data_IF_627898544787
#
_entry.id   IF_627898544787
#
_cell.length_a   1.000
_cell.length_b   1.000
_cell.length_c   1.000
_cell.angle_alpha   90.00
_cell.angle_beta   90.00
_cell.angle_gamma   90.00
#
_symmetry.space_group_name_H-M   'P 1'
#
loop_
_entity.id
_entity.type
_entity.pdbx_description
1 polymer ?
#
# COMPACT_ATOMS: atom_id res chain seq x y z
N UNK A 1 -2.42 -25.96 0.85
CA UNK A 1 -1.54 -24.87 0.60
C UNK A 1 -2.26 -23.77 0.83
N UNK A 2 -1.04 -22.10 1.08
CA UNK A 2 -1.95 -21.26 1.35
C UNK A 2 -1.06 -20.23 0.22
N UNK A 3 -1.70 -19.40 -0.51
CA UNK A 3 -1.09 -18.76 -1.23
C UNK A 3 -1.92 -17.47 -1.08
N UNK A 4 -0.90 -16.30 -1.31
CA UNK A 4 -1.29 -14.98 -1.30
C UNK A 4 -1.81 -13.93 -2.36
N UNK A 5 -2.86 -13.50 -1.87
CA UNK A 5 -3.20 -12.66 -3.05
C UNK A 5 -4.40 -11.40 -2.62
N UNK A 6 -5.01 -10.88 -3.09
CA UNK A 6 -5.13 -9.19 -2.64
C UNK A 6 -7.27 -9.61 -2.98
N UNK A 7 -8.33 -9.06 -2.25
CA UNK A 7 -9.29 -8.88 -2.62
C UNK A 7 -9.42 -7.46 -3.31
N UNK A 8 -10.21 -7.81 -4.40
CA UNK A 8 -10.97 -6.36 -5.22
C UNK A 8 -12.21 -6.68 -5.59
N UNK A 9 -12.88 -5.86 -4.95
CA UNK A 9 -14.52 -6.12 -4.90
C UNK A 9 -14.89 -7.45 -4.82
N UNK A 10 -15.59 -8.54 -5.26
CA UNK A 10 -15.95 -9.54 -5.09
C UNK A 10 -14.72 -11.17 -5.70
N UNK A 11 -14.11 -10.36 -6.06
CA UNK A 11 -13.06 -10.95 -6.86
C UNK A 11 -11.48 -11.28 -5.91
N UNK A 12 -10.57 -12.28 -5.62
CA UNK A 12 -9.56 -12.76 -5.15
C UNK A 12 -8.26 -12.75 -6.22
N UNK A 13 -7.87 -11.78 -6.03
CA UNK A 13 -6.44 -11.96 -7.47
C UNK A 13 -5.65 -12.38 -6.43
N UNK A 14 -4.78 -13.77 -6.81
CA UNK A 14 -3.75 -14.38 -6.54
C UNK A 14 -2.64 -13.73 -6.97
N UNK A 15 -1.33 -13.59 -6.03
CA UNK A 15 0.09 -13.25 -6.55
C UNK A 15 0.59 -13.79 -7.79
N UNK A 16 0.50 -15.48 -7.48
CA UNK A 16 1.33 -16.25 -8.53
C UNK A 16 0.16 -16.67 -9.05
N UNK A 17 0.77 -17.64 -10.20
CA UNK A 17 0.01 -18.49 -10.82
C UNK A 17 -0.10 -19.99 -9.72
N UNK A 18 -1.02 -20.66 -9.73
CA UNK A 18 -1.14 -21.87 -8.74
C UNK A 18 -1.61 -23.33 -9.62
N UNK A 19 -1.07 -23.74 -9.84
CA UNK A 19 -1.02 -24.86 -10.79
C UNK A 19 -1.74 -25.96 -9.78
N UNK A 20 -3.12 -26.41 -9.93
CA UNK A 20 -4.14 -27.20 -9.96
C UNK A 20 -5.17 -27.78 -10.21
N UNK A 21 -5.00 -28.92 -10.71
CA UNK A 21 -6.06 -29.66 -11.84
C UNK A 21 -7.60 -29.24 -11.64
N UNK A 22 -7.63 -29.29 -13.14
CA UNK A 22 -9.53 -29.01 -13.14
C UNK A 22 -10.32 -29.71 -12.13
N UNK A 23 -11.49 -29.02 -11.90
CA UNK A 23 -11.54 -29.54 -10.81
C UNK A 23 -11.84 -29.56 -9.53
N UNK A 24 -11.19 -28.98 -9.49
CA UNK A 24 -10.40 -28.60 -7.59
C UNK A 24 -11.93 -27.51 -7.20
N UNK A 25 -12.27 -28.01 -5.89
CA UNK A 25 -12.90 -27.26 -5.19
C UNK A 25 -12.28 -26.60 -4.27
N UNK A 26 -12.15 -25.02 -3.90
CA UNK A 26 -11.21 -24.25 -3.14
C UNK A 26 -12.14 -23.58 -2.02
N UNK A 27 -12.03 -23.72 -1.28
CA UNK A 27 -12.68 -22.97 0.09
C UNK A 27 -11.65 -21.98 0.69
N UNK A 28 -12.70 -20.85 0.87
CA UNK A 28 -12.07 -19.43 1.44
C UNK A 28 -11.94 -19.42 2.67
N UNK A 29 -10.92 -19.90 3.92
CA UNK A 29 -11.59 -19.36 5.16
C UNK A 29 -11.11 -17.93 5.33
N UNK A 30 -12.05 -16.72 5.91
CA UNK A 30 -12.06 -15.79 6.04
C UNK A 30 -12.05 -15.34 7.59
N UNK A 31 -10.42 -15.65 8.39
CA UNK A 31 -10.78 -15.00 9.81
C UNK A 31 -11.02 -13.68 9.60
N UNK A 32 -12.09 -13.77 10.72
CA UNK A 32 -12.60 -11.89 10.49
C UNK A 32 -12.06 -11.32 11.63
N UNK A 33 -10.85 -11.07 11.23
CA UNK A 33 -9.48 -9.93 12.14
C UNK A 33 -10.85 -8.71 12.17
N UNK A 34 -10.41 -8.33 13.80
CA UNK A 34 -11.41 -7.24 13.91
C UNK A 34 -10.40 -6.07 13.14
N UNK A 35 -11.71 -5.32 12.02
CA UNK A 35 -11.08 -4.21 11.62
C UNK A 35 -10.39 -3.17 12.62
N UNK A 36 -8.63 -3.26 12.09
CA UNK A 36 -8.00 -1.87 12.99
C UNK A 36 -8.98 -0.76 13.21
N UNK A 37 -9.08 -0.55 14.56
CA UNK A 37 -9.92 0.67 14.58
C UNK A 37 -8.59 1.95 14.20
N UNK A 38 -9.85 3.06 13.89
CA UNK A 38 -8.94 4.49 13.68
C UNK A 38 -8.08 4.51 14.60
N UNK A 39 -8.19 4.61 15.57
CA UNK A 39 -7.06 4.44 16.92
C UNK A 39 -6.19 3.50 16.62
N UNK A 40 -6.20 2.58 16.23
CA UNK A 40 -5.14 1.98 16.43
C UNK A 40 -4.67 1.16 15.23
N UNK A 41 -4.90 1.95 13.70
CA UNK A 41 -4.33 2.43 12.81
C UNK A 41 -3.10 3.54 13.08
N UNK A 42 -4.15 4.11 13.52
CA UNK A 42 -2.83 5.41 13.94
C UNK A 42 -1.64 5.31 14.56
N UNK A 43 -1.84 4.59 15.96
CA UNK A 43 -1.08 3.97 16.71
C UNK A 43 0.21 2.89 15.75
N UNK A 44 -0.09 2.44 15.28
CA UNK A 44 0.69 1.84 13.86
C UNK A 44 0.98 2.59 13.04
N UNK A 45 0.77 3.53 12.30
CA UNK A 45 1.46 4.74 11.64
C UNK A 45 2.44 5.08 12.28
N UNK A 46 2.00 5.81 13.76
CA UNK A 46 3.02 6.32 14.51
C UNK A 46 4.26 5.41 14.82
N UNK A 47 3.88 4.60 14.85
CA UNK A 47 5.05 3.56 15.32
C UNK A 47 6.05 3.11 14.04
N UNK A 48 5.07 3.64 12.78
CA UNK A 48 5.82 2.99 11.75
C UNK A 48 6.84 4.09 11.53
N UNK A 49 6.38 5.67 11.78
CA UNK A 49 6.94 7.02 11.52
C UNK A 49 7.91 7.07 12.17
N UNK A 50 7.89 6.17 13.50
CA UNK A 50 8.89 6.55 14.77
C UNK A 50 10.27 5.72 14.46
N UNK A 51 10.22 4.85 13.32
CA UNK A 51 11.25 3.82 13.50
C UNK A 51 12.40 4.69 12.51
N UNK A 52 13.69 5.16 13.10
CA UNK A 52 14.32 6.15 12.74
C UNK A 52 14.95 5.31 11.65
N UNK A 53 14.93 6.00 10.09
CA UNK A 53 15.01 5.49 8.90
C UNK A 53 16.64 6.11 8.80
N UNK A 54 17.38 4.92 9.33
CA UNK A 54 18.95 4.59 8.75
C UNK A 54 18.54 4.27 7.07
N UNK A 55 19.03 5.49 6.52
CA UNK A 55 19.47 5.42 4.79
C UNK A 55 18.67 6.24 4.60
N UNK A 56 18.60 7.42 4.42
CA UNK A 56 17.94 8.92 4.21
C UNK A 56 18.61 9.56 2.70
N UNK A 57 19.39 9.03 2.02
CA UNK A 57 19.94 9.77 1.08
C UNK A 57 18.77 9.42 0.05
N UNK A 58 18.72 7.97 -0.20
CA UNK A 58 17.65 7.96 -1.52
C UNK A 58 16.73 8.44 -1.12
N UNK A 59 15.89 8.34 0.13
CA UNK A 59 14.21 9.07 0.26
C UNK A 59 14.12 10.53 0.55
N UNK A 60 15.31 10.91 1.04
CA UNK A 60 15.26 11.95 0.73
C UNK A 60 15.50 12.33 -0.68
N UNK A 61 16.26 12.24 -1.74
CA UNK A 61 16.45 12.38 -3.04
C UNK A 61 14.72 12.06 -3.70
N UNK A 62 14.08 11.00 -3.39
CA UNK A 62 12.72 11.12 -3.83
C UNK A 62 11.86 11.75 -3.35
N UNK A 63 11.87 12.51 -1.99
CA UNK A 63 10.79 13.55 -1.57
C UNK A 63 11.31 14.80 -1.97
N UNK A 64 12.48 15.06 -1.99
CA UNK A 64 13.34 16.29 -2.84
C UNK A 64 12.50 16.34 -4.45
N UNK A 65 12.78 15.36 -5.58
CA UNK A 65 11.49 15.75 -6.51
C UNK A 65 10.43 15.66 -6.61
N UNK A 66 10.09 15.10 -5.73
CA UNK A 66 8.12 15.50 -5.69
C UNK A 66 8.16 16.64 -5.17
N UNK A 67 8.70 17.23 -4.36
CA UNK A 67 8.50 18.68 -3.53
C UNK A 67 8.76 19.76 -4.94
N UNK A 68 9.68 18.82 -5.72
CA UNK A 68 9.95 19.79 -7.16
C UNK A 68 8.88 20.01 -8.15
N UNK A 69 8.43 18.81 -8.43
CA UNK A 69 7.45 18.80 -9.40
C UNK A 69 5.99 19.70 -9.14
N UNK A 70 5.96 19.37 -7.06
CA UNK A 70 4.59 20.12 -6.98
C UNK A 70 4.81 21.38 -7.32
N UNK A 71 6.13 21.88 -6.82
CA UNK A 71 6.25 23.84 -6.57
C UNK A 71 5.85 24.53 -8.03
N UNK A 72 6.52 23.36 -9.00
CA UNK A 72 6.58 23.82 -10.46
C UNK A 72 5.13 23.92 -10.84
N UNK A 73 4.51 22.60 -10.63
CA UNK A 73 3.19 22.88 -11.04
C UNK A 73 1.97 24.16 -9.97
N UNK A 74 2.29 24.17 -9.21
CA UNK A 74 1.44 25.30 -8.19
C UNK A 74 2.39 25.96 -9.04
N UNK A 75 3.69 26.99 -9.32
CA UNK A 75 4.30 28.07 -9.99
C UNK A 75 3.70 28.17 -11.64
N UNK A 76 3.41 27.42 -12.33
CA UNK A 76 2.42 27.05 -13.32
C UNK A 76 1.16 27.77 -13.56
N UNK A 77 0.36 27.12 -12.41
CA UNK A 77 -1.06 27.79 -12.39
C UNK A 77 -1.27 29.45 -11.86
N UNK A 78 -0.41 29.86 -11.22
CA UNK A 78 -0.46 31.56 -11.08
C UNK A 78 0.17 32.49 -12.13
N UNK A 79 0.82 31.69 -13.38
CA UNK A 79 1.34 32.36 -14.28
C UNK A 79 0.04 32.89 -15.42
N UNK A 80 -1.09 32.23 -14.87
CA UNK A 80 -2.68 32.19 -15.78
C UNK A 80 -3.87 32.91 -15.24
N UNK A 81 -3.41 34.07 -14.52
CA UNK A 81 -4.49 35.49 -13.92
C UNK A 81 -3.80 36.58 -14.23
#
# INVERSE_FOLDING_TARGET
MKVKGIIKGNTIQLSEAVNIPDGTEVVVEIANYPKMSKKQRKEKLEQFVAIPRQDTEELVAVLTELETERNEKINGEVSIL
#
